data_IF_253074578588
#
_entry.id   IF_253074578588
#
_cell.length_a   1.000
_cell.length_b   1.000
_cell.length_c   1.000
_cell.angle_alpha   90.00
_cell.angle_beta   90.00
_cell.angle_gamma   90.00
#
_symmetry.space_group_name_H-M   'P 1'
#
loop_
_entity.id
_entity.type
_entity.pdbx_description
1 polymer ?
#
# COMPACT_ATOMS: atom_id res chain seq x y z
N UNK A 1 -14.17 19.77 3.20
CA UNK A 1 -12.49 19.46 3.33
C UNK A 1 -12.23 18.20 4.04
N UNK A 2 -10.90 18.23 3.88
CA UNK A 2 -10.76 16.62 4.27
C UNK A 2 -9.76 17.36 5.99
N UNK A 3 -9.67 16.50 6.60
CA UNK A 3 -8.96 17.04 7.93
C UNK A 3 -7.88 16.71 7.33
N UNK A 4 -7.00 17.16 8.31
CA UNK A 4 -5.15 17.41 8.60
C UNK A 4 -4.59 15.83 8.20
N UNK A 5 -5.72 14.65 9.42
CA UNK A 5 -5.23 13.79 9.90
C UNK A 5 -5.12 12.89 8.14
N UNK A 6 -6.62 13.19 7.49
CA UNK A 6 -6.96 12.47 6.91
C UNK A 6 -6.05 12.65 5.34
N UNK A 7 -5.33 13.84 5.14
CA UNK A 7 -4.84 13.82 3.76
C UNK A 7 -3.50 13.25 4.39
N UNK A 8 -2.52 13.44 5.65
CA UNK A 8 -1.65 12.54 5.74
C UNK A 8 -1.78 11.26 5.67
N UNK A 9 -2.77 10.34 5.74
CA UNK A 9 -3.45 9.28 5.38
C UNK A 9 -3.58 8.66 4.15
N UNK A 10 -3.94 9.77 3.08
CA UNK A 10 -4.12 9.78 1.99
C UNK A 10 -2.63 9.32 1.45
N UNK A 11 -1.70 10.88 1.47
CA UNK A 11 -0.70 11.07 1.10
C UNK A 11 0.01 9.30 1.11
N UNK A 12 0.27 8.84 3.08
CA UNK A 12 0.83 7.46 2.83
C UNK A 12 0.55 6.47 2.42
N UNK A 13 -1.12 6.64 2.10
CA UNK A 13 -1.37 5.44 1.12
C UNK A 13 -0.61 5.43 -0.36
N UNK A 14 -1.03 6.72 -0.75
CA UNK A 14 -0.57 6.64 -2.07
C UNK A 14 1.22 6.33 -2.37
N UNK A 15 2.00 7.01 -1.52
CA UNK A 15 3.31 6.41 -1.59
C UNK A 15 3.28 4.82 -1.56
N UNK A 16 2.13 4.12 -0.63
CA UNK A 16 2.37 3.13 -0.69
C UNK A 16 1.92 2.01 -2.03
N UNK A 17 1.23 2.32 -2.39
CA UNK A 17 0.55 2.27 -3.89
C UNK A 17 1.72 2.31 -4.45
N UNK A 18 2.73 3.22 -5.16
CA UNK A 18 3.95 3.17 -5.71
C UNK A 18 5.11 2.34 -5.36
N UNK A 19 4.95 2.27 -4.17
CA UNK A 19 6.20 1.08 -3.49
C UNK A 19 5.42 -0.40 -3.89
N UNK A 20 4.60 -0.33 -3.72
CA UNK A 20 3.84 -1.60 -3.98
C UNK A 20 3.76 -2.04 -5.32
N UNK A 21 3.66 -1.18 -6.55
CA UNK A 21 3.82 -1.34 -7.92
C UNK A 21 5.05 -1.72 -8.42
N UNK A 22 6.17 -1.35 -7.56
CA UNK A 22 7.67 -1.75 -7.98
C UNK A 22 8.03 -2.99 -7.83
N UNK A 23 7.30 -3.73 -6.67
CA UNK A 23 7.32 -5.10 -6.66
C UNK A 23 8.75 -5.54 -6.23
N UNK A 24 9.38 -4.67 -5.20
CA UNK A 24 11.03 -4.93 -5.17
C UNK A 24 11.00 -5.09 -2.79
N UNK A 25 9.85 -4.78 -2.87
CA UNK A 25 9.87 -4.15 -1.25
C UNK A 25 9.03 -5.16 -0.91
N UNK A 26 8.64 -5.95 0.51
CA UNK A 26 7.70 -6.85 1.27
C UNK A 26 6.59 -5.98 1.67
N UNK A 27 5.69 -6.16 1.95
CA UNK A 27 4.27 -5.40 2.49
C UNK A 27 5.02 -4.79 3.95
N UNK A 28 5.52 -5.20 4.31
CA UNK A 28 6.41 -4.87 5.92
C UNK A 28 6.96 -3.54 5.42
N UNK A 29 7.95 -3.77 4.62
CA UNK A 29 8.93 -2.97 4.33
C UNK A 29 8.01 -1.42 3.65
N UNK A 30 6.96 -1.76 2.85
CA UNK A 30 6.20 -0.93 2.10
C UNK A 30 6.03 0.12 3.30
N UNK A 31 4.84 -0.80 4.30
CA UNK A 31 4.12 0.03 5.46
C UNK A 31 5.26 1.03 5.91
N UNK A 32 6.66 0.55 6.26
CA UNK A 32 7.01 1.30 6.78
C UNK A 32 7.95 2.28 6.16
N UNK A 33 8.25 2.32 5.15
CA UNK A 33 8.54 3.38 4.23
C UNK A 33 7.49 4.30 4.07
N UNK A 34 6.35 3.93 4.14
CA UNK A 34 5.16 5.04 3.97
C UNK A 34 5.04 5.43 4.80
N UNK A 35 5.43 5.31 6.10
CA UNK A 35 5.38 6.27 7.27
C UNK A 35 4.22 5.57 8.51
N UNK A 36 3.95 4.45 8.14
CA UNK A 36 3.30 3.31 9.10
C UNK A 36 4.18 3.13 10.30
N UNK A 37 3.60 3.05 11.69
CA UNK A 37 4.92 2.62 12.83
C UNK A 37 4.28 1.06 12.80
N UNK A 38 3.54 0.67 12.59
CA UNK A 38 3.28 -1.04 12.28
C UNK A 38 2.76 -1.67 10.99
N UNK A 39 3.00 -2.91 10.63
CA UNK A 39 2.27 -3.27 9.26
C UNK A 39 1.16 -3.50 9.66
N UNK A 40 0.52 -3.76 10.60
CA UNK A 40 -0.95 -4.13 10.89
C UNK A 40 -1.86 -3.26 10.76
N UNK A 41 -1.50 -1.96 11.50
CA UNK A 41 -2.26 -0.45 10.97
C UNK A 41 -2.05 -0.02 9.65
N UNK A 42 -0.94 -0.24 8.78
CA UNK A 42 -0.76 -0.09 7.90
C UNK A 42 -1.67 -0.64 6.92
N UNK A 43 -1.63 -2.24 7.11
CA UNK A 43 -2.51 -3.20 6.09
C UNK A 43 -4.39 -2.31 6.86
N UNK A 44 -4.63 -1.89 7.82
CA UNK A 44 -6.28 -1.77 8.01
C UNK A 44 -6.23 -0.64 7.46
N UNK A 45 -5.89 0.84 7.46
CA UNK A 45 -5.42 1.98 6.53
C UNK A 45 -5.30 1.73 5.18
N UNK A 46 -4.75 0.92 4.77
CA UNK A 46 -4.86 0.69 3.42
C UNK A 46 -6.23 -0.33 2.92
N UNK A 47 -6.33 -1.12 3.34
CA UNK A 47 -8.06 -1.52 3.22
C UNK A 47 -8.77 -0.61 2.40
N UNK A 48 -8.96 0.13 4.02
CA UNK A 48 -9.90 1.27 4.22
C UNK A 48 -9.55 2.33 3.33
N UNK A 49 -9.16 2.31 3.07
CA UNK A 49 -8.68 3.70 1.56
C UNK A 49 -9.04 3.17 0.41
N UNK A 50 -7.97 1.72 0.45
CA UNK A 50 -8.39 0.78 -0.80
C UNK A 50 -9.30 0.04 -1.34
N UNK A 51 -9.58 -0.74 -0.43
CA UNK A 51 -10.83 -1.67 -0.61
C UNK A 51 -10.39 -3.21 -0.81
N UNK A 52 -8.99 -3.42 -0.20
CA UNK A 52 -8.43 -4.59 -0.03
C UNK A 52 -7.00 -4.19 0.35
N UNK A 53 -6.45 -5.20 1.29
CA UNK A 53 -5.10 -5.50 1.75
C UNK A 53 -3.77 -4.70 0.71
N UNK A 54 -2.82 -4.43 1.53
CA UNK A 54 -1.97 -4.23 0.64
C UNK A 54 -1.52 -6.01 -0.15
N UNK A 55 -1.23 -6.76 0.54
CA UNK A 55 -1.04 -7.86 0.20
C UNK A 55 -1.42 -8.34 -1.09
N UNK A 56 -2.95 -8.25 -1.25
CA UNK A 56 -4.15 -8.79 -1.93
C UNK A 56 -3.67 -7.34 -3.49
N UNK A 57 -3.25 -6.26 -3.14
CA UNK A 57 -3.08 -5.16 -3.85
C UNK A 57 -1.77 -5.42 -4.66
N UNK A 58 -0.54 -6.40 -3.98
CA UNK A 58 0.47 -6.53 -4.73
C UNK A 58 0.36 -7.75 -5.72
N UNK A 59 -0.34 -8.93 -5.13
CA UNK A 59 -0.83 -10.12 -6.21
C UNK A 59 -2.17 -9.54 -7.31
N UNK A 60 -2.68 -8.97 -7.13
CA UNK A 60 -3.28 -8.15 -8.38
C UNK A 60 -2.55 -7.45 -9.22
N UNK A 61 -1.36 -6.61 -8.73
CA UNK A 61 -0.64 -5.38 -9.75
C UNK A 61 1.33 -6.18 -9.82
N UNK A 62 0.87 -7.18 -9.40
CA UNK A 62 2.59 -7.79 -9.96
C UNK A 62 2.63 -8.24 -11.23
N UNK A 63 3.51 -7.49 -11.46
CA UNK A 63 4.13 -7.58 -12.98
C UNK A 63 3.72 -8.82 -13.55
N UNK A 64 3.09 -9.18 -14.74
CA UNK A 64 2.95 -10.07 -15.32
C UNK A 64 3.80 -10.68 -15.82
N UNK A 65 4.63 -10.23 -16.06
CA UNK A 65 5.84 -10.90 -16.35
C UNK A 65 5.44 -12.27 -16.92
N UNK A 66 5.68 -12.95 -16.64
CA UNK A 66 4.98 -13.84 -17.32
C UNK A 66 4.19 -14.78 -16.89
N UNK A 67 3.44 -14.43 -16.41
CA UNK A 67 2.24 -14.57 -16.39
C UNK A 67 1.29 -14.59 -17.46
N UNK A 68 1.03 -14.73 -18.47
CA UNK A 68 -0.09 -14.82 -18.81
C UNK A 68 0.38 -14.58 -19.62
N UNK A 69 0.26 -14.35 -19.97
CA UNK A 69 0.10 -14.72 -21.07
C UNK A 69 0.27 -15.25 -21.21
#
# INVERSE_FOLDING_TARGET
GVSPVDFVKTMRIKRAVQLLEQDELTVSEVGYMSGFTTPQYFSRVFKEAMGCTPKEYKLKHKPIGGQNV
#
